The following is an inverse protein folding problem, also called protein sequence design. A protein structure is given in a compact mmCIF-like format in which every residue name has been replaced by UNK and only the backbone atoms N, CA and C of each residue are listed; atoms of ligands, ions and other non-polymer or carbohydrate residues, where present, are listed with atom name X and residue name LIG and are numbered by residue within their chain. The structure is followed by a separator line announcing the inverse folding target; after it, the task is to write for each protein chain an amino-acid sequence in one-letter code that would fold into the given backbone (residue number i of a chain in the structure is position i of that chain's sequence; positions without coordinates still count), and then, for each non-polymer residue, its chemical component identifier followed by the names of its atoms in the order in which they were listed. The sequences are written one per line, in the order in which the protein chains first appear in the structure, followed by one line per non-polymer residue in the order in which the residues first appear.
data_IF_045401297521
#
_entry.id   IF_045401297521
#
_cell.length_a   1.000
_cell.length_b   1.000
_cell.length_c   1.000
_cell.angle_alpha   90.00
_cell.angle_beta   90.00
_cell.angle_gamma   90.00
#
_symmetry.space_group_name_H-M   'P 1'
#
loop_
_entity.id
_entity.type
_entity.pdbx_description
1 polymer ?
#
# COMPACT_ATOMS: atom_id res chain seq x y z
N UNK A 1 -19.23 -12.71 -7.81
CA UNK A 1 -19.43 -12.18 -6.67
C UNK A 1 -20.78 -11.69 -6.93
N UNK A 2 -21.54 -11.72 -6.12
CA UNK A 2 -22.87 -11.73 -5.47
C UNK A 2 -22.73 -9.91 -5.04
N UNK A 3 -22.15 -9.97 -4.55
CA UNK A 3 -21.66 -8.55 -3.64
C UNK A 3 -21.27 -7.75 -4.58
N UNK A 4 -20.62 -7.74 -5.67
CA UNK A 4 -20.29 -6.44 -6.67
C UNK A 4 -20.34 -7.32 -7.98
N UNK A 5 -21.35 -6.42 -8.67
CA UNK A 5 -22.03 -6.41 -9.79
C UNK A 5 -22.41 -5.02 -10.33
N UNK A 6 -21.52 -4.95 -11.66
CA UNK A 6 -22.20 -4.04 -12.61
C UNK A 6 -22.77 -3.94 -13.60
N UNK A 7 -23.77 -3.50 -13.98
CA UNK A 7 -24.48 -3.72 -15.29
C UNK A 7 -24.84 -5.00 -15.54
N UNK A 8 -25.13 -5.84 -14.44
CA UNK A 8 -25.87 -7.41 -14.39
C UNK A 8 -24.07 -8.68 -13.82
N UNK A 9 -23.27 -7.95 -14.30
CA UNK A 9 -21.98 -8.62 -14.47
C UNK A 9 -21.17 -8.68 -13.27
N UNK A 10 -20.79 -9.20 -12.62
CA UNK A 10 -20.07 -10.21 -11.81
C UNK A 10 -18.55 -9.54 -11.92
N UNK A 11 -18.01 -8.75 -10.62
CA UNK A 11 -16.54 -8.76 -11.04
C UNK A 11 -15.29 -9.44 -11.21
N UNK A 12 -16.01 -10.84 -10.57
CA UNK A 12 -15.11 -12.08 -11.10
C UNK A 12 -15.19 -12.09 -12.60
N UNK A 13 -16.11 -12.62 -13.17
CA UNK A 13 -16.58 -12.48 -14.54
C UNK A 13 -16.02 -11.37 -15.29
N UNK A 14 -15.89 -10.46 -15.11
CA UNK A 14 -15.28 -8.94 -15.48
C UNK A 14 -13.74 -9.01 -14.81
N UNK A 15 -13.67 -9.72 -14.62
CA UNK A 15 -12.22 -10.17 -13.71
C UNK A 15 -11.51 -11.25 -15.37
N UNK A 16 -12.29 -12.09 -14.98
CA UNK A 16 -11.98 -13.53 -15.72
C UNK A 16 -11.92 -13.03 -17.05
N UNK A 17 -12.66 -12.04 -18.06
CA UNK A 17 -12.66 -11.74 -19.19
C UNK A 17 -11.70 -10.54 -19.46
N UNK A 18 -11.23 -10.02 -19.24
CA UNK A 18 -10.34 -8.95 -19.20
C UNK A 18 -8.76 -9.72 -18.77
N UNK A 19 -8.64 -10.38 -17.98
CA UNK A 19 -7.27 -10.73 -17.78
C UNK A 19 -7.25 -12.11 -18.75
N UNK A 20 -8.11 -12.34 -19.68
CA UNK A 20 -7.81 -13.64 -20.71
C UNK A 20 -7.08 -12.82 -21.79
N UNK A 21 -7.25 -11.77 -22.18
CA UNK A 21 -6.05 -10.91 -23.56
C UNK A 21 -5.22 -10.07 -22.75
N UNK A 22 -5.04 -10.21 -21.11
CA UNK A 22 -4.24 -9.18 -20.52
C UNK A 22 -2.55 -9.49 -20.93
N UNK A 23 -1.50 -9.07 -21.00
CA UNK A 23 0.13 -9.56 -20.41
C UNK A 23 0.10 -9.88 -19.07
N UNK A 24 -0.34 -8.75 -18.40
CA UNK A 24 0.24 -8.64 -16.62
C UNK A 24 -1.18 -8.14 -16.45
N UNK A 25 -1.15 -7.92 -14.86
CA UNK A 25 -1.95 -7.63 -14.21
C UNK A 25 -2.02 -6.71 -13.14
N UNK A 26 -2.12 -5.28 -12.72
CA UNK A 26 -1.60 -4.55 -11.87
C UNK A 26 -2.95 -4.56 -11.10
N UNK A 27 -2.34 -5.12 -9.53
CA UNK A 27 -3.74 -5.28 -8.33
C UNK A 27 -3.18 -3.94 -7.98
N UNK A 28 -4.37 -2.89 -7.74
CA UNK A 28 -4.00 -1.62 -7.28
C UNK A 28 -4.98 -1.53 -5.45
N UNK A 29 -4.22 -1.09 -5.22
CA UNK A 29 -4.93 -1.05 -3.57
C UNK A 29 -4.86 -2.39 -2.69
N UNK A 30 -4.69 -2.09 -0.91
CA UNK A 30 -4.79 -3.26 -0.34
C UNK A 30 -5.63 -4.15 -0.97
N UNK A 31 -6.84 -3.65 -0.90
CA UNK A 31 -8.17 -4.74 -1.36
C UNK A 31 -7.65 -5.51 -2.26
N UNK A 32 -7.14 -5.38 -3.33
CA UNK A 32 -7.07 -5.87 -4.51
C UNK A 32 -5.43 -6.80 -4.56
N UNK A 33 -4.41 -6.39 -3.77
CA UNK A 33 -3.20 -6.57 -3.84
C UNK A 33 -3.06 -7.96 -2.95
N UNK A 34 -3.93 -7.57 -1.72
CA UNK A 34 -4.11 -8.61 0.02
C UNK A 34 -5.10 -9.09 0.29
N UNK A 35 -6.39 -8.60 -0.28
CA UNK A 35 -8.07 -8.66 0.38
C UNK A 35 -8.04 -7.44 1.18
N UNK A 36 -7.06 -6.81 2.08
CA UNK A 36 -7.27 -5.62 2.59
C UNK A 36 -8.83 -5.78 3.72
N UNK A 37 -9.20 -5.15 4.50
CA UNK A 37 -10.47 -5.14 4.86
C UNK A 37 -11.74 -5.40 4.54
N UNK A 38 -11.95 -6.05 2.81
CA UNK A 38 -13.23 -6.74 2.73
C UNK A 38 -12.72 -8.24 3.16
N UNK A 39 -11.77 -8.77 2.95
CA UNK A 39 -11.34 -10.14 3.47
C UNK A 39 -10.99 -10.42 4.93
N UNK A 40 -11.20 -9.61 5.29
CA UNK A 40 -11.17 -9.20 6.96
C UNK A 40 -12.33 -10.50 8.15
N UNK A 41 -12.16 -11.22 8.69
CA UNK A 41 -12.49 -11.91 9.41
C UNK A 41 -13.91 -10.84 9.75
N UNK A 42 -15.29 -11.93 9.86
CA UNK A 42 -15.90 -12.81 9.11
C UNK A 42 -15.82 -13.29 7.68
N UNK A 43 -15.35 -11.63 6.74
CA UNK A 43 -15.28 -12.16 5.68
C UNK A 43 -16.83 -12.32 5.14
N UNK A 44 -17.60 -11.92 5.06
CA UNK A 44 -19.50 -12.52 4.68
C UNK A 44 -19.28 -12.54 2.89
N UNK A 45 -18.32 -11.74 2.25
CA UNK A 45 -18.69 -11.83 0.86
C UNK A 45 -17.90 -12.94 0.22
N UNK A 46 -17.00 -13.32 1.06
CA UNK A 46 -16.09 -14.08 0.59
C UNK A 46 -15.02 -12.96 -0.80
N UNK A 47 -14.52 -11.91 0.14
CA UNK A 47 -13.55 -11.42 -1.13
C UNK A 47 -12.18 -11.92 -0.89
N UNK A 48 -11.41 -11.79 -1.73
CA UNK A 48 -10.14 -12.41 -1.78
C UNK A 48 -9.36 -11.83 -2.74
N UNK A 49 -7.75 -11.54 -2.50
CA UNK A 49 -6.70 -10.86 -3.66
C UNK A 49 -6.89 -11.06 -4.85
N UNK A 50 -6.25 -10.48 -5.84
CA UNK A 50 -6.40 -10.73 -7.08
C UNK A 50 -5.12 -11.93 -7.46
N UNK A 51 -4.74 -11.58 -6.81
CA UNK A 51 -3.38 -13.18 -7.18
C UNK A 51 -4.40 -14.70 -6.38
N UNK A 52 -5.09 -14.71 -5.68
CA UNK A 52 -6.17 -16.01 -5.85
C UNK A 52 -7.15 -16.09 -6.76
N UNK A 53 -7.49 -15.45 -7.65
CA UNK A 53 -8.10 -15.48 -9.09
C UNK A 53 -7.52 -15.95 -10.30
N UNK A 54 -6.32 -15.02 -10.32
CA UNK A 54 -5.25 -14.93 -11.44
C UNK A 54 -4.22 -15.66 -11.31
N UNK A 55 -4.07 -17.04 -11.88
CA UNK A 55 -2.83 -17.42 -11.93
C UNK A 55 -1.73 -17.77 -13.26
N UNK A 56 -1.77 -17.46 -14.02
CA UNK A 56 -1.73 -17.86 -15.38
C UNK A 56 -0.85 -16.57 -16.11
N UNK A 57 -0.85 -15.46 -15.35
CA UNK A 57 -0.82 -14.47 -15.88
C UNK A 57 0.08 -13.73 -14.23
N UNK A 58 1.24 -13.06 -14.66
CA UNK A 58 2.03 -12.44 -13.71
C UNK A 58 1.47 -11.22 -13.09
N UNK A 59 1.17 -11.01 -11.62
CA UNK A 59 0.12 -10.02 -11.01
C UNK A 59 1.50 -9.50 -10.43
N UNK A 60 1.23 -7.88 -10.73
CA UNK A 60 2.38 -7.01 -9.64
C UNK A 60 1.28 -6.30 -9.06
N UNK A 61 1.44 -6.26 -7.55
CA UNK A 61 0.58 -5.53 -6.55
C UNK A 61 0.99 -4.42 -5.89
N UNK A 62 0.28 -3.40 -6.16
CA UNK A 62 0.59 -2.02 -5.82
C UNK A 62 -0.33 -1.24 -4.39
N UNK A 63 -0.19 -1.84 -3.07
CA UNK A 63 -0.61 -1.68 -2.29
C UNK A 63 -0.73 -0.55 -1.69
N UNK A 64 -2.24 0.08 -0.56
CA UNK A 64 -2.27 1.28 0.04
C UNK A 64 -3.68 1.53 -0.13
N UNK A 65 -4.25 2.54 0.94
CA UNK A 65 -5.55 2.60 1.52
C UNK A 65 -5.61 4.02 1.14
N UNK A 66 -5.89 4.66 0.37
CA UNK A 66 -5.32 4.39 -1.24
C UNK A 66 -3.67 3.55 -1.47
N UNK A 67 -3.49 3.75 -2.48
CA UNK A 67 -2.12 3.62 -3.03
C UNK A 67 -1.58 4.73 -3.70
N UNK A 68 -0.32 5.26 -3.42
CA UNK A 68 -0.03 6.23 -4.36
C UNK A 68 -0.09 6.48 -5.29
N UNK A 69 -0.23 7.40 -6.34
CA UNK A 69 -0.37 7.62 -7.59
C UNK A 69 1.30 7.44 -8.31
N UNK A 70 1.97 7.93 -7.48
CA UNK A 70 3.63 8.07 -8.20
C UNK A 70 4.16 6.49 -8.47
N UNK A 71 3.66 5.24 -7.13
CA UNK A 71 4.02 3.77 -7.38
C UNK A 71 3.11 3.55 -8.66
N UNK A 72 1.65 3.90 -8.70
CA UNK A 72 1.29 3.22 -10.32
C UNK A 72 1.35 3.38 -11.29
N UNK A 73 1.44 5.28 -11.55
CA UNK A 73 1.81 5.77 -12.53
C UNK A 73 3.61 5.41 -12.48
N UNK A 74 4.68 5.03 -12.02
CA UNK A 74 6.16 4.32 -12.10
C UNK A 74 5.81 3.20 -12.51
N UNK A 75 5.17 2.46 -12.36
CA UNK A 75 5.35 0.53 -12.54
C UNK A 75 4.15 1.05 -14.01
N UNK A 76 3.48 1.82 -14.43
CA UNK A 76 3.21 1.77 -15.79
C UNK A 76 4.43 2.48 -17.05
N UNK A 77 4.68 3.20 -16.14
CA UNK A 77 5.82 4.17 -17.23
C UNK A 77 6.95 3.20 -17.30
N UNK A 78 7.12 1.95 -16.07
CA UNK A 78 8.42 1.17 -16.50
C UNK A 78 8.20 0.13 -17.64
N UNK A 79 6.80 -0.61 -17.21
CA UNK A 79 6.50 -1.53 -17.89
C UNK A 79 6.30 -0.84 -19.87
N UNK A 80 5.87 0.47 -20.03
CA UNK A 80 5.21 0.90 -21.54
C UNK A 80 7.11 1.53 -21.99
N UNK A 81 7.92 1.78 -20.82
CA UNK A 81 9.22 2.12 -21.62
C UNK A 81 10.17 0.92 -21.75
N UNK A 82 9.79 -0.03 -21.37
CA UNK A 82 11.37 -1.20 -21.21
C UNK A 82 10.71 -2.26 -21.42
N UNK A 83 9.45 -2.20 -21.60
CA UNK A 83 8.15 -3.76 -21.96
C UNK A 83 8.69 -4.79 -21.15
N UNK A 84 8.83 -4.99 -19.89
CA UNK A 84 8.96 -5.50 -18.57
C UNK A 84 8.90 -5.62 -17.65
N UNK A 85 7.86 -6.13 -16.73
CA UNK A 85 8.24 -5.73 -15.22
C UNK A 85 9.26 -4.76 -14.85
N UNK A 86 8.59 -4.15 -13.68
CA UNK A 86 10.56 -4.08 -12.59
C UNK A 86 10.55 -4.76 -11.66
N UNK A 87 11.48 -4.68 -11.06
CA UNK A 87 11.89 -5.48 -10.30
C UNK A 87 10.96 -5.78 -9.04
N UNK A 88 10.26 -6.42 -8.44
CA UNK A 88 9.20 -6.85 -7.32
C UNK A 88 10.24 -7.71 -6.38
N UNK A 89 9.29 -7.38 -4.76
CA UNK A 89 9.55 -8.57 -3.98
C UNK A 89 8.78 -9.67 -4.06
N UNK A 90 9.20 -9.96 -3.07
CA UNK A 90 8.50 -11.65 -2.65
C UNK A 90 7.02 -11.48 -2.39
N UNK A 91 6.74 -10.43 -2.03
CA UNK A 91 5.38 -10.33 -2.44
C UNK A 91 4.23 -9.34 -3.54
N UNK A 92 4.99 -9.44 -4.86
CA UNK A 92 4.74 -9.15 -5.85
C UNK A 92 4.86 -7.47 -6.27
N UNK A 93 5.68 -6.33 -4.92
CA UNK A 93 5.30 -4.84 -5.14
C UNK A 93 6.52 -4.51 -5.65
N UNK A 94 6.12 -3.47 -6.54
CA UNK A 94 7.68 -3.04 -7.29
C UNK A 94 8.45 -2.33 -6.08
N UNK A 95 9.78 -2.91 -6.07
CA UNK A 95 10.98 -2.53 -5.23
C UNK A 95 11.33 -1.33 -4.68
N UNK A 96 11.39 -0.37 -6.00
CA UNK A 96 11.52 0.77 -6.18
C UNK A 96 10.95 1.90 -5.20
N UNK A 97 9.44 0.88 -4.97
CA UNK A 97 8.49 2.33 -3.68
C UNK A 97 8.04 1.41 -2.58
N UNK A 98 8.62 -0.03 -2.79
CA UNK A 98 8.02 -0.89 -1.57
C UNK A 98 9.58 -1.36 -0.89
N UNK A 99 10.59 -1.41 -1.38
CA UNK A 99 12.04 -1.09 -0.87
C UNK A 99 12.27 -1.46 0.16
N UNK A 100 11.87 -0.18 0.98
CA UNK A 100 12.18 0.41 2.31
C UNK A 100 10.93 0.69 3.54
N UNK A 101 10.98 0.44 4.47
CA UNK A 101 10.09 0.84 5.57
C UNK A 101 9.89 2.41 5.82
N UNK A 102 8.85 2.48 5.76
CA UNK A 102 8.33 4.16 6.29
C UNK A 102 9.64 4.58 7.56
N UNK A 103 9.64 3.55 8.06
CA UNK A 103 10.91 4.16 9.56
C UNK A 103 11.84 4.40 8.67
N UNK A 104 11.99 3.61 7.77
CA UNK A 104 13.70 4.05 6.96
C UNK A 104 14.04 5.71 6.90
N UNK A 105 13.03 6.13 6.27
CA UNK A 105 12.69 7.52 5.51
C UNK A 105 12.72 8.55 6.23
N UNK A 106 11.82 7.67 7.79
CA UNK A 106 10.75 9.06 8.95
C UNK A 106 11.77 9.85 9.00
N UNK A 107 11.13 11.31 8.71
CA UNK A 107 11.98 12.53 9.80
C UNK A 107 12.08 12.44 10.84
N UNK A 108 11.00 11.75 11.58
CA UNK A 108 11.55 11.58 13.23
C UNK A 108 11.92 10.37 13.93
N UNK A 109 12.67 9.17 12.97
CA UNK A 109 13.05 8.43 13.21
C UNK A 109 14.58 8.49 14.02
N UNK A 110 15.26 10.25 14.01
CA UNK A 110 16.83 10.58 14.74
C UNK A 110 15.77 10.39 16.65
N UNK A 111 14.88 10.99 16.55
CA UNK A 111 13.84 10.78 17.95
C UNK A 111 13.65 9.26 18.75
N UNK A 112 13.36 8.50 17.93
CA UNK A 112 13.22 6.84 17.91
C UNK A 112 14.58 6.58 18.59
N UNK A 113 15.70 6.83 18.24
CA UNK A 113 16.80 6.48 18.42
C UNK A 113 16.93 6.99 20.16
N UNK A 114 16.94 7.83 20.32
CA UNK A 114 17.01 8.64 21.39
C UNK A 114 16.03 8.13 22.19
N UNK A 115 14.93 7.46 22.04
CA UNK A 115 13.85 6.74 23.30
C UNK A 115 12.86 7.84 23.14
N UNK A 116 12.66 9.22 22.67
CA UNK A 116 11.71 10.08 22.56
C UNK A 116 10.30 9.90 22.02
N UNK A 117 9.44 9.59 22.92
CA UNK A 117 8.18 8.97 21.81
C UNK A 117 7.02 10.18 22.67
N UNK A 118 5.92 10.70 21.80
CA UNK A 118 4.80 10.92 22.26
C UNK A 118 4.30 10.01 23.14
N UNK A 119 3.44 9.97 23.89
CA UNK A 119 2.92 8.87 25.06
C UNK A 119 1.26 9.39 24.85
N UNK A 120 0.69 10.61 24.02
CA UNK A 120 -0.60 11.01 23.96
C UNK A 120 -0.56 11.99 22.60
N UNK A 121 -1.40 12.17 21.92
CA UNK A 121 -1.74 13.21 20.50
C UNK A 121 -1.69 14.81 21.23
N UNK A 122 -2.00 15.13 22.60
CA UNK A 122 -1.79 16.39 22.83
C UNK A 122 -0.62 16.81 24.22
N UNK A 123 0.76 15.82 24.00
CA UNK A 123 1.11 15.76 25.39
C UNK A 123 2.30 17.27 24.70
N UNK A 124 3.38 16.77 25.44
CA UNK A 124 4.59 17.96 25.19
C UNK A 124 5.35 16.40 24.27
N UNK A 125 5.45 15.60 24.01
CA UNK A 125 6.37 14.90 23.00
C UNK A 125 5.71 15.03 21.72
N UNK A 126 4.12 14.96 21.28
CA UNK A 126 3.86 15.49 20.37
C UNK A 126 3.82 16.85 19.76
N UNK A 127 3.34 17.68 20.41
CA UNK A 127 3.62 18.85 20.57
C UNK A 127 4.97 19.75 19.90
N UNK A 128 6.26 19.03 20.78
CA UNK A 128 8.02 18.81 19.79
C UNK A 128 8.06 18.14 19.00
N UNK A 129 7.34 17.11 17.82
CA UNK A 129 7.23 16.02 17.21
C UNK A 129 7.79 14.77 17.36
N UNK A 130 7.95 14.53 18.43
CA UNK A 130 8.55 13.23 18.75
C UNK A 130 8.24 11.91 17.97
N UNK A 131 9.04 10.45 18.22
CA UNK A 131 8.73 9.46 17.65
C UNK A 131 6.95 9.25 18.10
N UNK A 132 6.34 8.76 17.46
CA UNK A 132 5.10 8.46 17.71
C UNK A 132 4.64 6.63 17.45
N UNK A 133 5.94 5.69 17.87
CA UNK A 133 5.86 4.81 18.23
C UNK A 133 4.88 4.33 19.12
N UNK A 134 5.17 4.88 20.01
CA UNK A 134 3.94 4.59 21.59
C UNK A 134 2.41 4.57 21.39
N UNK A 135 2.37 5.40 19.96
CA UNK A 135 0.96 5.88 20.06
C UNK A 135 0.45 4.74 18.83
N UNK A 136 1.45 3.81 18.48
CA UNK A 136 0.99 2.73 17.59
C UNK A 136 1.24 2.67 15.74
N UNK A 137 2.36 3.66 15.61
CA UNK A 137 2.73 3.88 14.51
C UNK A 137 3.86 2.29 13.93
N UNK A 138 2.87 2.39 12.69
CA UNK A 138 3.57 1.01 12.17
C UNK A 138 4.42 1.15 11.24
N UNK A 139 4.90 2.41 11.27
CA UNK A 139 6.07 2.48 10.15
C UNK A 139 6.59 1.84 10.31
N UNK A 140 7.93 0.91 11.57
CA UNK A 140 8.89 0.12 11.17
C UNK A 140 8.71 -1.25 10.17
N UNK A 141 7.13 -1.87 10.51
CA UNK A 141 6.86 -2.70 9.77
C UNK A 141 5.90 -2.76 8.50
N UNK A 142 6.13 -1.50 7.84
CA UNK A 142 5.20 -0.85 6.93
C UNK A 142 6.21 -0.75 5.50
N UNK A 143 6.06 -1.17 4.18
CA UNK A 143 7.21 -1.27 3.74
C UNK A 143 6.30 -0.25 2.53
N UNK A 144 6.86 1.32 2.18
CA UNK A 144 6.09 2.06 1.27
C UNK A 144 6.69 3.19 1.17
N UNK A 145 6.83 4.55 0.03
CA UNK A 145 7.23 5.13 -0.32
C UNK A 145 7.30 6.72 0.56
N UNK A 146 5.57 6.32 1.64
CA UNK A 146 5.09 7.75 1.64
C UNK A 146 5.75 8.73 2.51
N UNK A 147 7.27 8.19 3.18
CA UNK A 147 7.89 9.02 3.74
C UNK A 147 9.10 9.75 2.88
N UNK A 148 8.97 9.47 1.96
CA UNK A 148 10.04 9.72 0.94
C UNK A 148 9.10 11.43 -0.50
N UNK A 149 8.29 10.16 -0.91
CA UNK A 149 7.67 10.77 -1.77
C UNK A 149 6.74 11.63 -1.65
N UNK A 150 5.24 11.48 -0.24
CA UNK A 150 4.89 12.01 0.49
C UNK A 150 3.18 11.67 -0.41
N UNK A 151 2.32 12.55 0.10
CA UNK A 151 0.99 12.94 -0.55
C UNK A 151 0.76 14.10 -1.34
N UNK A 152 -0.53 14.59 -1.57
CA UNK A 152 -0.68 15.74 -2.33
C UNK A 152 0.83 16.50 -2.79
N UNK A 153 1.17 15.78 -3.85
CA UNK A 153 2.02 16.49 -4.80
C UNK A 153 3.55 16.53 -3.82
N UNK A 154 3.58 15.86 -2.67
CA UNK A 154 4.84 16.29 -2.00
C UNK A 154 4.50 16.35 -0.72
N UNK A 155 3.40 16.95 -0.19
CA UNK A 155 3.32 18.24 0.89
C UNK A 155 3.18 17.56 2.16
N UNK A 156 2.74 16.28 2.84
CA UNK A 156 2.48 15.53 3.52
C UNK A 156 2.59 13.98 3.70
N UNK A 157 2.42 13.12 4.35
CA UNK A 157 1.87 12.08 4.83
C UNK A 157 1.51 11.93 6.42
N UNK A 158 0.98 11.08 6.60
CA UNK A 158 0.19 10.87 8.35
C UNK A 158 1.19 10.94 8.97
N UNK A 159 2.64 10.65 9.15
CA UNK A 159 3.24 10.89 10.36
C UNK A 159 3.89 12.33 10.58
N UNK A 160 4.30 12.62 9.16
CA UNK A 160 4.30 14.52 9.17
C UNK A 160 3.23 15.54 9.50
N UNK A 161 1.85 14.52 9.28
CA UNK A 161 0.65 15.53 9.78
C UNK A 161 0.12 15.35 11.29
N UNK A 162 1.19 14.26 11.79
CA UNK A 162 0.61 14.49 13.40
C UNK A 162 0.16 12.86 13.52
N UNK A 163 -0.13 12.36 12.72
CA UNK A 163 -0.57 10.44 12.95
C UNK A 163 0.52 9.40 12.63
N UNK A 164 0.26 8.44 13.49
CA UNK A 164 1.07 7.17 13.17
C UNK A 164 0.65 6.82 11.84
N UNK A 165 1.97 6.04 11.24
CA UNK A 165 1.42 5.09 9.96
C UNK A 165 0.47 3.95 10.57
N UNK A 166 -0.62 3.51 9.73
CA UNK A 166 -1.35 2.36 10.42
C UNK A 166 -1.06 1.09 9.39
N UNK A 167 -0.32 1.43 8.70
CA UNK A 167 0.13 -0.11 8.41
C UNK A 167 -0.75 -0.61 6.81
N UNK A 168 -0.68 0.78 5.76
CA UNK A 168 -2.13 0.28 4.63
C UNK A 168 -1.30 -0.20 3.74
N UNK A 169 -0.23 -1.11 3.68
CA UNK A 169 0.44 -1.28 2.34
C UNK A 169 1.03 -2.71 2.50
#
# INVERSE_FOLDING_TARGET
GVYSVIAGQSNVDMLAETVAQAAAVIAVGTCAAFGGLPEARPNPTGAVPVSQLVKDKPVVNIPGCPPMPQAMAGTLVHLLSFGTLPELDALGRPRAFFGETIHDRCYRRPFYEKGLFAHSFDDEGARQGWCLYELGCKGPVTYNACASLKWNDGVSFPIQSGHGCIGCS
#
